data_IF_658921264475
#
_entry.id   IF_658921264475
#
_cell.length_a   1.000
_cell.length_b   1.000
_cell.length_c   1.000
_cell.angle_alpha   90.00
_cell.angle_beta   90.00
_cell.angle_gamma   90.00
#
_symmetry.space_group_name_H-M   'P 1'
#
loop_
_entity.id
_entity.type
_entity.pdbx_description
1 polymer ?
#
# COMPACT_ATOMS: atom_id res chain seq x y z
N UNK A 1 -1.22 26.25 -30.53
CA UNK A 1 0.17 26.51 -29.78
C UNK A 1 -0.25 25.75 -28.44
N UNK A 2 -1.20 26.00 -27.37
CA UNK A 2 -1.74 25.97 -26.80
C UNK A 2 -2.05 24.28 -26.17
N UNK A 3 -2.15 23.76 -27.12
CA UNK A 3 -2.82 22.22 -26.59
C UNK A 3 -1.35 21.46 -26.65
N UNK A 4 -0.20 21.29 -27.06
CA UNK A 4 1.04 21.14 -27.49
C UNK A 4 1.62 21.20 -26.06
N UNK A 5 1.66 22.79 -26.13
CA UNK A 5 2.18 23.05 -24.13
C UNK A 5 1.37 22.65 -22.97
N UNK A 6 0.22 22.41 -22.88
CA UNK A 6 -1.10 22.08 -21.98
C UNK A 6 -0.44 20.14 -22.04
N UNK A 7 -0.20 19.62 -23.21
CA UNK A 7 0.41 18.40 -23.14
C UNK A 7 1.31 17.98 -22.01
N UNK A 8 2.56 18.72 -22.47
CA UNK A 8 4.01 18.35 -22.14
C UNK A 8 3.83 19.29 -20.68
N UNK A 9 3.20 19.67 -19.87
CA UNK A 9 3.00 20.03 -18.75
C UNK A 9 2.65 19.03 -17.90
N UNK A 10 1.30 18.19 -18.49
CA UNK A 10 0.63 16.99 -18.12
C UNK A 10 1.36 16.02 -17.82
N UNK A 11 2.37 15.64 -18.62
CA UNK A 11 3.50 14.45 -19.18
C UNK A 11 4.31 14.72 -18.18
N UNK A 12 5.20 15.82 -18.63
CA UNK A 12 6.08 16.19 -17.10
C UNK A 12 5.91 16.25 -15.70
N UNK A 13 4.67 16.73 -15.29
CA UNK A 13 3.60 16.67 -14.26
C UNK A 13 3.53 15.36 -14.08
N UNK A 14 3.27 14.13 -14.82
CA UNK A 14 2.71 12.97 -14.45
C UNK A 14 4.15 12.04 -13.99
N UNK A 15 4.92 12.36 -15.40
CA UNK A 15 6.42 11.66 -14.81
C UNK A 15 6.76 11.63 -13.87
N UNK A 16 7.17 13.28 -13.44
CA UNK A 16 7.61 13.83 -11.59
C UNK A 16 6.66 13.12 -10.59
N UNK A 17 5.27 13.34 -10.97
CA UNK A 17 4.69 12.24 -10.04
C UNK A 17 4.44 11.05 -9.71
N UNK A 18 5.10 10.09 -10.83
CA UNK A 18 5.10 8.85 -11.12
C UNK A 18 6.64 8.57 -10.67
N UNK A 19 7.77 9.48 -10.53
CA UNK A 19 9.25 9.40 -9.67
C UNK A 19 8.90 9.29 -8.30
N UNK A 20 8.07 10.35 -7.81
CA UNK A 20 7.89 10.78 -6.53
C UNK A 20 7.28 9.40 -5.84
N UNK A 21 6.24 9.36 -6.41
CA UNK A 21 5.72 8.01 -5.99
C UNK A 21 6.73 7.22 -5.43
N UNK A 22 7.36 6.33 -6.64
CA UNK A 22 8.49 5.75 -6.55
C UNK A 22 9.38 6.03 -5.27
N UNK A 23 9.77 7.33 -5.27
CA UNK A 23 10.78 7.43 -4.31
C UNK A 23 10.24 7.04 -2.51
N UNK A 24 8.89 7.76 -2.74
CA UNK A 24 8.08 7.31 -1.70
C UNK A 24 8.28 6.01 -1.05
N UNK A 25 7.49 5.20 -1.95
CA UNK A 25 7.35 3.22 -1.72
C UNK A 25 8.64 3.16 -1.45
N UNK A 26 9.95 3.69 -1.56
CA UNK A 26 11.09 3.19 -0.96
C UNK A 26 11.24 2.63 0.34
N UNK A 27 11.97 1.45 1.42
CA UNK A 27 12.35 1.41 2.49
C UNK A 27 13.23 2.43 2.89
N UNK A 28 12.90 3.31 3.98
CA UNK A 28 13.98 4.19 4.52
C UNK A 28 15.24 3.30 4.94
N UNK A 29 15.07 2.02 5.11
CA UNK A 29 16.01 1.47 5.66
C UNK A 29 16.18 -0.08 5.25
N UNK A 30 17.13 -0.97 4.60
CA UNK A 30 17.30 -1.63 3.85
C UNK A 30 17.50 -3.33 4.55
N UNK A 31 16.17 -3.68 5.37
CA UNK A 31 16.30 -4.90 6.23
C UNK A 31 16.42 -6.21 4.86
N UNK A 32 16.86 -7.14 5.55
CA UNK A 32 16.91 -8.42 5.06
C UNK A 32 15.42 -9.28 5.46
N UNK A 33 14.78 -9.79 4.41
CA UNK A 33 14.16 -10.55 4.64
C UNK A 33 14.00 -11.44 5.58
N UNK A 34 13.34 -12.55 6.36
CA UNK A 34 13.55 -13.18 7.54
C UNK A 34 12.97 -14.55 6.99
N UNK A 35 13.50 -15.80 7.45
CA UNK A 35 12.52 -17.07 7.41
C UNK A 35 11.20 -16.81 8.53
N UNK A 36 10.02 -17.07 7.77
CA UNK A 36 9.10 -17.41 8.46
C UNK A 36 9.31 -18.34 9.55
N UNK A 37 9.57 -19.60 9.25
CA UNK A 37 9.50 -20.76 10.03
C UNK A 37 10.32 -20.68 11.17
N UNK A 38 11.03 -19.21 11.24
CA UNK A 38 11.93 -19.04 12.68
C UNK A 38 11.43 -18.33 13.70
N UNK A 39 9.87 -17.66 13.36
CA UNK A 39 9.10 -16.69 14.01
C UNK A 39 7.54 -17.42 14.04
N UNK A 40 7.52 -18.22 12.99
CA UNK A 40 5.55 -18.75 13.15
C UNK A 40 5.20 -19.85 13.94
N UNK A 41 4.41 -19.51 14.51
CA UNK A 41 3.82 -20.58 16.14
C UNK A 41 5.52 -21.00 17.06
N UNK A 42 5.88 -20.00 17.04
CA UNK A 42 6.79 -20.23 17.87
C UNK A 42 6.50 -19.32 19.11
N UNK A 43 7.53 -19.33 20.57
CA UNK A 43 7.05 -18.31 21.17
C UNK A 43 8.35 -17.04 20.87
N UNK A 44 8.75 -17.33 19.51
CA UNK A 44 9.32 -15.87 19.33
C UNK A 44 8.97 -14.92 18.40
N UNK A 45 9.30 -13.53 19.45
CA UNK A 45 8.77 -12.20 18.80
C UNK A 45 9.55 -11.52 17.49
N UNK A 46 9.27 -10.89 16.58
CA UNK A 46 9.46 -10.03 15.39
C UNK A 46 9.70 -8.52 16.00
N UNK A 47 10.52 -8.09 16.61
CA UNK A 47 10.88 -7.05 17.04
C UNK A 47 11.29 -5.87 15.80
N UNK A 48 10.85 -4.50 15.58
CA UNK A 48 10.74 -3.90 14.88
C UNK A 48 10.87 -2.50 15.20
N UNK A 49 11.99 -1.56 14.91
CA UNK A 49 11.37 0.00 15.06
C UNK A 49 11.12 0.79 14.14
N UNK A 50 10.10 1.60 14.61
CA UNK A 50 9.50 2.92 14.04
C UNK A 50 10.34 4.13 14.22
N UNK A 51 10.70 4.62 13.13
CA UNK A 51 12.04 5.40 13.64
C UNK A 51 11.34 6.92 13.52
N UNK A 52 10.01 7.07 13.08
CA UNK A 52 9.58 8.38 13.56
C UNK A 52 8.15 8.37 13.80
N UNK A 53 7.49 9.38 14.47
CA UNK A 53 5.65 9.59 14.55
C UNK A 53 5.26 9.57 13.16
N UNK A 54 4.22 8.80 12.98
CA UNK A 54 3.61 8.91 11.41
C UNK A 54 4.19 8.03 10.61
N UNK A 55 5.39 7.10 10.71
CA UNK A 55 6.04 6.45 9.65
C UNK A 55 5.33 5.54 9.05
N UNK A 56 4.99 5.08 7.81
CA UNK A 56 4.22 4.25 7.47
C UNK A 56 5.19 2.91 7.27
N UNK A 57 4.82 2.06 7.91
CA UNK A 57 5.43 0.69 8.15
C UNK A 57 4.62 0.03 7.10
N UNK A 58 5.69 -0.54 5.96
CA UNK A 58 5.07 -1.80 5.18
C UNK A 58 5.48 -3.44 5.88
N UNK A 59 4.86 -4.52 5.83
CA UNK A 59 4.69 -5.56 6.01
C UNK A 59 4.86 -6.28 4.48
N UNK A 60 6.05 -6.61 4.10
CA UNK A 60 6.30 -7.53 2.94
C UNK A 60 6.26 -9.27 3.62
N UNK A 61 5.78 -10.00 2.23
CA UNK A 61 5.83 -11.43 2.82
C UNK A 61 5.92 -11.59 1.23
N UNK A 62 6.95 -12.93 1.56
CA UNK A 62 7.30 -13.02 -0.18
C UNK A 62 7.55 -14.95 0.17
N UNK A 63 7.17 -15.90 -0.70
CA UNK A 63 6.96 -17.18 -0.43
C UNK A 63 6.11 -17.85 -1.80
N UNK A 64 7.40 -18.28 -2.38
CA UNK A 64 6.28 -19.57 -3.45
C UNK A 64 5.89 -21.19 -3.04
N UNK A 65 5.28 -21.43 -3.45
CA UNK A 65 4.23 -22.54 -2.96
C UNK A 65 4.40 -23.57 -3.91
N UNK A 66 4.15 -24.89 -3.13
CA UNK A 66 3.95 -25.64 -3.96
C UNK A 66 2.17 -25.97 -4.54
N UNK A 67 2.31 -26.62 -6.26
CA UNK A 67 1.17 -26.19 -6.61
C UNK A 67 0.01 -26.84 -5.52
N UNK A 68 -1.48 -27.13 -5.88
CA UNK A 68 -2.34 -27.47 -5.03
C UNK A 68 -2.57 -26.97 -3.44
N UNK A 69 -1.75 -25.70 -3.34
CA UNK A 69 -1.30 -25.38 -1.77
C UNK A 69 -1.65 -23.95 -1.45
N UNK A 70 -1.88 -23.81 -0.09
CA UNK A 70 -1.91 -22.53 0.40
C UNK A 70 -1.19 -22.26 2.21
N UNK A 71 -1.24 -21.20 2.12
CA UNK A 71 -0.60 -20.59 3.58
C UNK A 71 -1.09 -19.64 4.35
N UNK A 72 -1.83 -19.58 5.03
CA UNK A 72 -2.60 -18.53 5.50
C UNK A 72 -1.51 -17.93 6.69
N UNK A 73 -1.40 -16.67 7.03
CA UNK A 73 -0.31 -16.18 7.66
C UNK A 73 -1.47 -15.09 8.16
N UNK A 74 -1.13 -14.75 9.97
CA UNK A 74 -1.37 -14.02 10.66
C UNK A 74 -0.45 -13.18 11.63
N UNK A 75 -0.47 -11.84 11.27
CA UNK A 75 0.66 -11.54 11.73
C UNK A 75 -0.08 -10.06 13.22
N UNK A 76 -0.04 -10.50 14.45
CA UNK A 76 -0.51 -10.01 15.87
C UNK A 76 0.60 -8.68 15.85
N UNK A 77 0.50 -7.30 15.82
CA UNK A 77 1.01 -5.79 16.01
C UNK A 77 0.61 -5.92 17.77
N UNK A 78 1.77 -5.49 18.41
CA UNK A 78 1.83 -4.71 19.56
C UNK A 78 2.85 -3.79 19.68
N UNK A 79 2.28 -2.75 20.28
CA UNK A 79 2.83 -1.44 20.52
C UNK A 79 3.81 -1.54 21.45
N UNK A 80 4.63 -0.38 21.74
CA UNK A 80 5.81 -0.26 22.82
C UNK A 80 5.43 -1.07 24.08
N UNK A 81 4.46 -0.61 24.86
CA UNK A 81 3.71 -0.96 26.24
C UNK A 81 3.10 -2.10 25.93
N UNK A 82 3.69 -3.47 24.72
CA UNK A 82 2.36 -4.28 24.40
C UNK A 82 1.05 -4.85 24.41
N UNK A 83 0.82 -3.50 24.20
CA UNK A 83 -0.49 -2.69 23.46
C UNK A 83 -0.71 -3.97 22.82
N UNK A 84 -1.94 -4.10 22.29
CA UNK A 84 -2.48 -4.73 20.89
C UNK A 84 -2.82 -3.43 20.21
N UNK A 85 -2.35 -3.83 19.03
CA UNK A 85 -3.00 -2.79 18.28
C UNK A 85 -4.01 -2.79 16.57
N UNK A 86 -3.51 -4.55 16.38
CA UNK A 86 -4.37 -4.74 15.25
C UNK A 86 -3.35 -6.27 14.80
N UNK A 87 -4.46 -7.41 13.84
CA UNK A 87 -3.64 -8.18 13.58
C UNK A 87 -3.95 -7.96 11.72
N UNK A 88 -2.47 -8.73 11.41
CA UNK A 88 -2.70 -8.63 9.86
C UNK A 88 -3.59 -10.22 9.20
N UNK A 89 -4.42 -10.44 8.51
CA UNK A 89 -4.51 -11.56 7.96
C UNK A 89 -4.49 -11.96 6.34
N UNK A 90 -3.62 -12.64 6.07
CA UNK A 90 -3.25 -13.15 4.54
C UNK A 90 -3.00 -14.35 4.36
N UNK A 91 -3.39 -14.49 2.79
CA UNK A 91 -2.77 -15.81 2.38
C UNK A 91 -1.93 -16.14 0.76
N UNK A 92 -0.93 -16.92 1.18
CA UNK A 92 0.17 -17.21 -0.03
C UNK A 92 -0.80 -18.49 -0.75
N UNK A 93 -0.95 -18.67 -1.64
CA UNK A 93 -1.75 -19.99 -2.75
C UNK A 93 -1.10 -20.35 -3.79
N UNK A 94 -0.75 -21.52 -4.43
CA UNK A 94 -0.54 -21.85 -5.71
C UNK A 94 -2.00 -22.70 -6.04
N UNK A 95 -2.17 -22.58 -7.70
CA UNK A 95 -3.29 -23.33 -7.79
C UNK A 95 -2.97 -23.60 -9.31
N UNK A 96 -3.46 -24.43 -9.97
CA UNK A 96 -3.23 -25.24 -11.24
C UNK A 96 -4.62 -26.28 -12.06
N UNK A 97 -4.55 -25.59 -12.95
CA UNK A 97 -6.37 -26.31 -13.14
C UNK A 97 -5.59 -26.97 -14.92
N UNK A 98 -7.08 -27.37 -15.60
CA UNK A 98 -6.95 -27.60 -17.09
C UNK A 98 -8.28 -27.01 -17.57
N UNK A 99 -8.47 -26.10 -18.64
CA UNK A 99 -9.59 -25.60 -19.30
C UNK A 99 -9.74 -26.11 -20.48
N UNK A 100 -10.74 -25.24 -21.33
CA UNK A 100 -10.72 -25.32 -22.72
C UNK A 100 -9.38 -25.04 -23.55
N UNK A 101 -8.71 -23.85 -22.46
CA UNK A 101 -7.50 -23.17 -23.19
C UNK A 101 -6.43 -23.89 -22.86
N UNK A 102 -6.72 -24.80 -22.59
CA UNK A 102 -5.17 -25.49 -21.86
C UNK A 102 -5.06 -25.66 -20.26
N UNK A 103 -3.67 -26.20 -19.87
CA UNK A 103 -3.47 -26.43 -18.33
C UNK A 103 -2.71 -24.67 -18.34
N UNK A 104 -3.26 -24.54 -16.93
CA UNK A 104 -2.93 -22.89 -16.47
C UNK A 104 -2.51 -23.38 -14.43
N UNK A 105 -1.91 -22.55 -14.61
CA UNK A 105 -1.02 -22.17 -13.48
C UNK A 105 -1.46 -20.67 -12.62
N UNK A 106 -1.81 -20.79 -11.45
CA UNK A 106 -1.22 -19.31 -10.78
C UNK A 106 -1.12 -18.94 -9.23
N UNK A 107 -0.23 -18.20 -8.99
CA UNK A 107 0.27 -18.10 -7.60
C UNK A 107 -0.33 -16.87 -7.27
N UNK A 108 -0.24 -16.65 -5.82
CA UNK A 108 -0.25 -15.45 -5.10
C UNK A 108 1.08 -15.62 -3.92
N UNK A 109 1.78 -15.37 -4.56
CA UNK A 109 3.36 -15.58 -3.92
C UNK A 109 3.75 -13.95 -3.42
N UNK A 110 3.36 -13.25 -3.01
CA UNK A 110 3.56 -12.13 -2.16
C UNK A 110 2.23 -11.46 -1.56
N UNK A 111 2.80 -10.96 -0.26
CA UNK A 111 1.89 -10.17 0.21
C UNK A 111 2.34 -8.72 0.72
N UNK A 112 1.74 -7.45 0.68
CA UNK A 112 2.22 -6.27 0.96
C UNK A 112 1.70 -5.60 1.47
N UNK A 113 1.23 -5.68 2.84
CA UNK A 113 0.16 -4.38 3.17
C UNK A 113 1.27 -3.26 4.03
N UNK A 114 0.63 -1.97 4.34
CA UNK A 114 1.64 -0.62 4.52
C UNK A 114 0.19 -0.48 5.64
N UNK A 115 0.81 0.41 6.43
CA UNK A 115 -0.10 1.05 7.66
C UNK A 115 0.68 1.88 8.27
N UNK A 116 0.43 2.73 8.53
CA UNK A 116 1.38 4.40 9.48
C UNK A 116 1.02 3.93 10.85
N UNK A 117 1.82 4.15 11.32
CA UNK A 117 2.07 3.96 12.85
C UNK A 117 2.05 5.39 13.89
N UNK A 118 0.93 6.05 14.92
CA UNK A 118 1.04 7.00 15.50
C UNK A 118 2.72 7.88 16.11
N UNK A 119 3.01 6.94 16.52
CA UNK A 119 4.54 7.15 17.83
C UNK A 119 5.47 6.18 17.14
N UNK A 120 6.63 6.52 16.81
CA UNK A 120 8.40 5.91 17.04
C UNK A 120 8.31 5.12 18.23
N UNK A 121 8.94 4.12 17.99
CA UNK A 121 9.73 3.47 18.82
C UNK A 121 10.21 1.63 19.26
N UNK A 122 10.04 1.35 19.78
CA UNK A 122 10.19 -0.55 19.68
C UNK A 122 8.57 -0.63 19.41
N UNK A 123 8.15 -2.07 18.42
CA UNK A 123 7.41 -2.61 17.86
C UNK A 123 7.31 -3.92 18.30
N UNK A 124 6.82 -4.59 18.48
CA UNK A 124 6.63 -6.53 18.37
C UNK A 124 5.51 -6.68 17.42
N UNK A 125 5.95 -7.80 16.77
CA UNK A 125 5.03 -8.88 16.11
C UNK A 125 5.07 -10.06 16.77
N UNK A 126 4.27 -10.65 16.47
CA UNK A 126 4.02 -12.22 16.75
C UNK A 126 2.91 -12.94 15.52
N UNK A 127 3.77 -13.85 14.69
CA UNK A 127 3.56 -14.55 13.68
C UNK A 127 3.24 -15.87 13.82
N UNK A 128 1.96 -16.17 13.08
CA UNK A 128 1.36 -17.28 13.17
C UNK A 128 1.24 -17.55 11.61
N UNK A 129 1.32 -19.10 11.35
CA UNK A 129 0.62 -19.72 10.16
C UNK A 129 0.15 -20.96 10.05
N UNK A 130 -0.73 -20.75 8.63
CA UNK A 130 -1.54 -22.28 9.05
C UNK A 130 -1.32 -22.85 7.76
N UNK A 131 -1.36 -24.06 7.33
CA UNK A 131 -1.57 -24.45 5.38
C UNK A 131 -1.92 -25.79 5.60
N UNK A 132 -2.87 -25.59 4.47
CA UNK A 132 -3.74 -26.32 3.77
C UNK A 132 -2.62 -27.55 2.84
N UNK A 133 -3.63 -28.74 2.83
CA UNK A 133 -2.86 -29.87 2.09
C UNK A 133 -2.01 -29.86 0.55
N UNK A 134 -0.77 -29.97 1.26
CA UNK A 134 0.37 -31.17 0.03
C UNK A 134 0.74 -31.84 1.36
N UNK A 135 0.72 -33.15 0.79
CA UNK A 135 0.97 -34.27 1.78
C UNK A 135 2.67 -34.42 1.87
N UNK A 136 3.54 -34.13 0.50
CA UNK A 136 4.41 -34.75 -0.01
C UNK A 136 6.05 -33.27 0.16
N UNK A 137 5.87 -32.29 0.54
CA UNK A 137 6.49 -31.33 -0.08
C UNK A 137 7.10 -30.77 1.58
N UNK A 138 8.07 -30.53 1.60
CA UNK A 138 8.88 -30.01 2.51
C UNK A 138 8.41 -28.46 2.48
N UNK A 139 7.58 -28.12 3.88
CA UNK A 139 6.72 -26.66 3.95
C UNK A 139 7.49 -25.88 2.89
N UNK A 140 6.61 -25.18 2.24
CA UNK A 140 6.69 -23.89 1.30
C UNK A 140 7.86 -22.83 2.34
N UNK A 141 8.55 -22.66 2.02
CA UNK A 141 9.40 -21.45 2.94
C UNK A 141 8.78 -20.23 2.63
N UNK A 142 8.48 -19.77 3.43
CA UNK A 142 8.07 -17.66 3.24
C UNK A 142 9.05 -16.99 3.60
N UNK A 143 9.58 -15.80 2.93
CA UNK A 143 10.27 -14.83 4.31
C UNK A 143 9.61 -13.37 4.35
N UNK A 144 9.50 -12.90 5.25
CA UNK A 144 8.63 -11.36 5.64
C UNK A 144 9.86 -10.73 6.32
N UNK A 145 9.37 -9.25 6.56
CA UNK A 145 10.50 -8.18 6.61
C UNK A 145 9.14 -7.14 6.80
N UNK A 146 9.44 -6.03 7.77
CA UNK A 146 8.95 -5.18 8.20
C UNK A 146 9.80 -3.87 8.11
N UNK A 147 9.43 -2.73 7.04
CA UNK A 147 10.07 -1.56 7.04
C UNK A 147 9.49 -0.53 7.24
N UNK A 148 10.38 0.61 7.45
CA UNK A 148 9.72 1.58 7.33
C UNK A 148 9.50 2.50 6.30
N UNK A 149 8.60 3.47 5.45
CA UNK A 149 8.71 3.73 3.94
C UNK A 149 8.87 5.63 4.40
N UNK A 150 9.78 6.22 2.92
CA UNK A 150 9.42 7.39 3.05
C UNK A 150 8.65 8.41 3.09
N UNK A 151 7.35 7.64 2.52
CA UNK A 151 6.18 8.42 2.90
C UNK A 151 5.17 7.69 2.21
N UNK A 152 3.63 8.03 2.08
CA UNK A 152 2.50 7.56 1.66
C UNK A 152 2.11 8.14 0.09
N UNK A 153 2.54 6.85 -0.83
CA UNK A 153 2.52 6.31 -2.39
C UNK A 153 0.95 6.48 -2.71
N UNK A 154 -0.01 6.15 -1.55
CA UNK A 154 -1.32 5.78 -2.06
C UNK A 154 -1.65 7.27 -2.59
N UNK A 155 -1.50 8.24 -1.78
CA UNK A 155 -2.60 9.73 -1.92
C UNK A 155 -2.13 10.33 -3.32
N UNK A 156 -0.82 9.86 -3.95
CA UNK A 156 -0.61 10.23 -5.26
C UNK A 156 -1.45 9.62 -6.24
N UNK A 157 -2.06 8.18 -5.87
CA UNK A 157 -1.83 7.61 -7.19
C UNK A 157 -3.51 7.45 -7.83
N UNK A 158 -4.25 7.98 -7.34
CA UNK A 158 -5.82 8.53 -8.36
C UNK A 158 -5.02 10.09 -8.75
N UNK A 159 -4.19 10.83 -8.22
CA UNK A 159 -3.56 11.66 -9.37
C UNK A 159 -3.49 11.28 -10.60
N UNK A 160 -1.83 10.14 -10.69
CA UNK A 160 -1.71 9.44 -11.77
C UNK A 160 -2.38 8.88 -12.62
N UNK A 161 -3.45 8.29 -11.84
CA UNK A 161 -4.08 8.16 -12.63
C UNK A 161 -5.39 8.56 -13.79
N UNK A 162 -5.66 10.08 -13.03
CA UNK A 162 -6.31 11.25 -13.80
C UNK A 162 -5.66 11.65 -14.75
N UNK A 163 -4.28 12.03 -14.66
CA UNK A 163 -3.37 12.45 -15.51
C UNK A 163 -2.73 11.75 -16.27
N UNK A 164 -2.95 10.56 -16.23
CA UNK A 164 -2.69 9.28 -17.01
C UNK A 164 -3.87 8.98 -18.06
N UNK A 165 -5.14 9.11 -17.84
CA UNK A 165 -6.37 9.23 -18.34
C UNK A 165 -6.40 10.23 -19.34
N UNK A 166 -5.82 11.29 -19.02
CA UNK A 166 -5.95 12.76 -19.80
C UNK A 166 -5.17 12.72 -20.74
N UNK A 167 -3.69 12.00 -20.58
CA UNK A 167 -2.52 11.92 -21.64
C UNK A 167 -2.74 10.43 -22.46
N UNK A 168 -3.16 9.84 -22.04
CA UNK A 168 -4.38 8.50 -23.25
C UNK A 168 -4.94 9.50 -24.50
N UNK A 169 -5.74 10.25 -23.26
CA UNK A 169 -7.07 11.09 -24.94
C UNK A 169 -5.87 11.57 -25.55
N UNK A 170 -5.30 12.69 -25.21
CA UNK A 170 -4.63 13.28 -26.17
C UNK A 170 -3.72 12.24 -27.01
N UNK A 171 -3.17 11.57 -26.94
CA UNK A 171 -2.29 10.41 -27.72
C UNK A 171 -3.56 9.89 -28.75
N UNK A 172 -4.62 9.38 -28.26
CA UNK A 172 -5.67 9.18 -28.94
C UNK A 172 -6.01 10.25 -30.02
N UNK A 173 -6.52 11.06 -29.26
CA UNK A 173 -6.80 12.46 -30.00
C UNK A 173 -5.69 12.79 -31.57
N UNK A 174 -4.44 13.08 -31.22
CA UNK A 174 -3.39 13.04 -32.12
C UNK A 174 -3.14 11.85 -32.97
N UNK A 175 -3.31 10.78 -32.96
CA UNK A 175 -3.04 9.72 -33.50
C UNK A 175 -4.24 9.97 -34.59
N UNK A 176 -5.53 9.96 -34.38
CA UNK A 176 -6.77 10.26 -35.22
C UNK A 176 -6.78 11.09 -35.79
N UNK A 177 -6.02 12.26 -35.33
CA UNK A 177 -5.78 13.87 -36.30
C UNK A 177 -4.85 13.39 -37.07
N UNK A 178 -3.74 12.64 -37.05
CA UNK A 178 -2.63 12.38 -38.12
C UNK A 178 -3.53 11.41 -39.31
N UNK A 179 -4.14 10.53 -38.65
CA UNK A 179 -4.79 9.42 -39.30
C UNK A 179 -5.59 10.35 -40.73
N UNK A 180 -6.79 11.20 -39.85
CA UNK A 180 -7.63 11.69 -40.77
C UNK A 180 -7.23 13.04 -41.72
N UNK A 181 -5.74 13.38 -41.06
CA UNK A 181 -4.96 14.18 -42.12
C UNK A 181 -4.49 13.68 -43.47
N UNK A 182 -4.23 12.45 -43.42
CA UNK A 182 -3.63 11.66 -44.82
C UNK A 182 -5.13 11.32 -45.41
N UNK A 183 -6.16 11.20 -44.93
CA UNK A 183 -7.79 10.78 -45.83
C UNK A 183 -8.41 11.91 -46.63
N UNK A 184 -8.68 13.32 -46.01
CA UNK A 184 -9.22 14.15 -47.01
C UNK A 184 -9.30 15.94 -46.30
N UNK A 185 -9.07 16.50 -46.86
CA UNK A 185 -9.65 18.24 -47.21
C UNK A 185 -10.82 18.46 -46.39
N UNK A 186 -11.11 18.43 -44.84
CA UNK A 186 -12.46 18.17 -44.61
C UNK A 186 -12.64 19.48 -43.97
N UNK A 187 -13.32 20.74 -44.26
CA UNK A 187 -13.57 22.31 -44.20
C UNK A 187 -14.37 22.31 -42.41
N UNK A 188 -14.71 21.51 -42.51
CA UNK A 188 -15.48 21.79 -41.12
C UNK A 188 -14.81 21.08 -39.61
N UNK A 189 -13.34 21.01 -39.65
CA UNK A 189 -12.56 20.80 -38.51
C UNK A 189 -12.28 21.85 -38.16
N UNK A 190 -12.45 23.18 -38.60
CA UNK A 190 -11.95 24.20 -37.66
C UNK A 190 -12.47 24.86 -36.59
N UNK A 191 -12.82 23.65 -35.93
CA UNK A 191 -13.41 24.22 -34.24
C UNK A 191 -12.42 23.74 -33.38
N UNK A 192 -10.89 24.66 -33.40
CA UNK A 192 -9.84 24.57 -32.64
C UNK A 192 -10.71 25.29 -31.05
N UNK A 193 -11.30 25.68 -30.94
CA UNK A 193 -11.89 26.83 -30.34
C UNK A 193 -12.41 26.13 -28.21
N UNK A 194 -11.85 25.42 -28.65
CA UNK A 194 -12.74 24.71 -26.76
C UNK A 194 -11.42 25.02 -25.61
N UNK A 195 -10.30 25.38 -26.06
CA UNK A 195 -8.75 25.49 -25.57
C UNK A 195 -8.05 27.09 -25.48
N UNK A 196 -8.58 27.67 -26.69
CA UNK A 196 -8.04 28.83 -27.54
C UNK A 196 -8.38 29.99 -26.16
N UNK A 197 -8.12 30.16 -25.25
CA UNK A 197 -8.10 30.94 -24.03
C UNK A 197 -7.82 30.95 -22.40
N UNK A 198 -7.37 29.49 -22.38
CA UNK A 198 -6.26 29.37 -21.20
C UNK A 198 -5.06 29.70 -20.93
N UNK A 199 -5.24 30.66 -20.17
CA UNK A 199 -3.91 31.13 -19.99
C UNK A 199 -3.01 30.20 -19.23
N UNK A 200 -1.69 30.17 -19.48
CA UNK A 200 -0.41 29.73 -18.88
C UNK A 200 -0.60 28.94 -17.03
N UNK A 201 -1.05 30.34 -16.62
CA UNK A 201 -1.52 30.77 -15.18
C UNK A 201 -2.19 29.71 -14.74
N UNK A 202 -3.55 29.67 -15.68
CA UNK A 202 -4.46 28.60 -15.36
C UNK A 202 -3.98 27.09 -15.16
N UNK A 203 -3.52 26.93 -16.61
CA UNK A 203 -3.02 25.13 -16.46
C UNK A 203 -1.48 24.90 -14.85
N UNK A 204 -1.06 25.60 -14.67
CA UNK A 204 0.08 25.49 -13.41
C UNK A 204 -0.77 25.37 -12.22
N UNK A 205 -1.85 26.55 -12.15
CA UNK A 205 -2.72 26.66 -10.79
C UNK A 205 -3.63 25.24 -10.74
N UNK A 206 -3.95 24.37 -12.32
CA UNK A 206 -4.90 23.44 -11.93
C UNK A 206 -4.18 22.10 -12.20
N UNK A 207 -2.92 22.44 -12.05
CA UNK A 207 -2.16 20.83 -12.79
C UNK A 207 -0.88 20.45 -11.67
N UNK A 208 0.29 22.01 -11.56
CA UNK A 208 1.35 21.39 -10.96
C UNK A 208 1.08 21.56 -9.50
N UNK A 209 0.30 22.84 -9.08
CA UNK A 209 -0.11 23.22 -7.86
C UNK A 209 -0.90 22.03 -7.13
N UNK A 210 -1.59 21.50 -7.52
CA UNK A 210 -2.35 20.26 -7.00
C UNK A 210 -1.40 19.11 -6.58
N UNK A 211 -0.86 18.71 -7.71
CA UNK A 211 0.68 17.83 -7.79
C UNK A 211 1.72 18.19 -6.90
N UNK A 212 2.18 19.14 -6.06
CA UNK A 212 3.18 19.81 -5.72
C UNK A 212 2.18 19.49 -4.24
N UNK A 213 0.80 19.90 -4.31
CA UNK A 213 0.20 19.61 -2.54
C UNK A 213 -0.10 18.92 -2.07
N UNK A 214 -0.51 17.46 -3.63
CA UNK A 214 -0.21 16.20 -2.94
C UNK A 214 1.03 15.45 -2.56
N UNK A 215 2.45 16.07 -3.44
CA UNK A 215 3.71 15.51 -3.02
C UNK A 215 4.26 15.46 -1.78
N UNK A 216 3.26 17.04 -0.68
CA UNK A 216 3.54 17.65 0.44
C UNK A 216 3.24 16.84 1.23
N UNK A 217 1.47 16.12 0.83
CA UNK A 217 0.56 15.22 1.60
C UNK A 217 1.38 14.43 1.76
N UNK A 218 1.79 13.73 0.59
CA UNK A 218 2.31 12.14 0.37
C UNK A 218 3.66 12.15 1.58
N UNK A 219 4.23 13.14 1.85
CA UNK A 219 5.31 13.48 2.55
C UNK A 219 5.15 13.52 4.16
N UNK A 220 4.10 14.14 4.34
CA UNK A 220 3.84 14.51 5.69
C UNK A 220 3.09 13.25 6.52
N UNK A 221 4.05 13.26 7.60
CA UNK A 221 4.04 12.59 8.77
C UNK A 221 2.75 12.81 9.97
N UNK A 222 1.59 12.52 9.61
CA UNK A 222 0.65 13.10 10.96
C UNK A 222 1.16 11.75 11.77
N UNK A 223 1.36 12.59 13.38
CA UNK A 223 1.32 11.71 14.84
C UNK A 223 -0.14 11.40 15.31
N UNK A 224 -1.25 11.66 14.38
CA UNK A 224 -2.82 11.66 15.39
C UNK A 224 -2.99 10.20 15.20
N UNK A 225 -3.53 9.83 16.84
CA UNK A 225 -3.67 8.73 17.42
C UNK A 225 -5.16 8.11 16.03
N UNK A 226 -4.18 6.82 16.10
CA UNK A 226 -5.12 5.71 14.81
C UNK A 226 -6.20 4.89 15.44
N UNK A 227 -7.18 5.07 15.12
CA UNK A 227 -8.39 4.11 15.30
C UNK A 227 -8.92 2.78 14.59
N UNK A 228 -7.98 2.02 15.19
CA UNK A 228 -7.52 0.90 14.47
C UNK A 228 -8.98 -0.08 13.86
N UNK A 229 -10.25 0.13 14.79
CA UNK A 229 -11.80 -0.17 14.72
C UNK A 229 -11.90 -0.01 13.24
N UNK A 230 -11.76 1.47 13.09
CA UNK A 230 -12.13 2.32 11.81
C UNK A 230 -11.44 1.40 10.37
N UNK A 231 -9.94 1.52 10.90
CA UNK A 231 -8.77 0.89 9.77
C UNK A 231 -9.41 -0.44 9.26
N UNK A 232 -9.78 -1.70 10.74
CA UNK A 232 -10.01 -2.93 10.33
C UNK A 232 -11.43 -3.29 9.53
N UNK A 233 -12.55 -1.94 9.87
CA UNK A 233 -13.61 -2.47 8.76
C UNK A 233 -13.71 -1.44 7.33
N UNK A 234 -12.31 -1.02 6.81
CA UNK A 234 -11.98 -0.63 5.74
C UNK A 234 -11.09 -1.20 4.66
N UNK A 235 -10.76 -2.36 5.97
CA UNK A 235 -9.53 -3.25 5.19
C UNK A 235 -9.52 -4.97 5.43
N UNK A 236 -10.13 -5.94 4.63
CA UNK A 236 -10.34 -7.03 4.61
C UNK A 236 -9.09 -7.98 5.23
N UNK A 237 -7.97 -7.51 5.21
CA UNK A 237 -7.01 -7.94 5.57
C UNK A 237 -6.01 -7.53 6.89
N UNK A 238 -6.68 -6.65 7.29
CA UNK A 238 -6.68 -5.93 8.91
C UNK A 238 -7.79 -6.14 10.00
N UNK A 239 -7.54 -6.49 11.19
CA UNK A 239 -8.84 -7.38 12.37
C UNK A 239 -7.73 -5.90 13.22
N UNK A 240 -9.22 -5.62 14.05
CA UNK A 240 -8.87 -5.10 15.71
C UNK A 240 -9.98 -6.02 16.35
N UNK A 241 -9.25 -6.79 17.20
CA UNK A 241 -10.17 -7.64 18.36
C UNK A 241 -10.33 -7.11 19.24
N UNK A 242 -11.52 -6.52 20.02
CA UNK A 242 -11.55 -5.62 20.85
C UNK A 242 -11.54 -6.52 22.65
N UNK A 243 -11.07 -7.63 22.36
CA UNK A 243 -11.33 -8.24 24.15
C UNK A 243 -9.65 -8.27 23.65
N UNK A 244 -9.20 -8.55 22.46
CA UNK A 244 -7.82 -8.46 23.10
C UNK A 244 -7.48 -7.19 23.27
N UNK A 245 -7.75 -5.78 22.84
CA UNK A 245 -7.39 -4.99 23.51
C UNK A 245 -7.54 -4.47 24.72
N UNK A 246 -8.80 -5.06 24.81
CA UNK A 246 -8.74 -4.88 26.46
C UNK A 246 -8.48 -5.49 27.28
N UNK A 247 -8.01 -6.56 27.13
CA UNK A 247 -7.26 -7.53 28.02
C UNK A 247 -5.80 -7.22 27.86
N UNK A 248 -5.06 -6.58 26.95
CA UNK A 248 -3.54 -5.49 26.55
C UNK A 248 -4.12 -4.46 27.66
N UNK A 249 -5.04 -3.46 27.59
CA UNK A 249 -4.98 -2.43 28.50
C UNK A 249 -5.52 -2.61 29.88
N UNK A 250 -6.02 -3.43 30.18
CA UNK A 250 -6.38 -4.47 31.47
C UNK A 250 -5.06 -4.76 32.00
N UNK A 251 -3.82 -5.38 31.62
CA UNK A 251 -2.80 -5.75 31.44
C UNK A 251 -1.69 -4.75 32.12
N UNK A 252 -1.38 -3.76 31.55
CA UNK A 252 -0.44 -2.58 31.34
C UNK A 252 -0.82 -1.70 32.59
N UNK A 253 -1.61 -1.57 33.45
CA UNK A 253 -2.19 -1.11 34.29
C UNK A 253 -2.85 -1.63 35.72
N UNK A 254 -2.41 -3.41 36.14
CA UNK A 254 -2.77 -3.35 37.14
C UNK A 254 -2.24 -3.40 38.62
N UNK A 255 -1.79 -1.84 38.73
CA UNK A 255 -1.99 -1.00 39.93
C UNK A 255 -3.07 -1.65 40.99
N UNK A 256 -2.74 -2.27 41.81
CA UNK A 256 -4.06 -2.58 42.39
C UNK A 256 -4.11 -1.78 43.46
N UNK A 257 -4.97 -0.46 43.25
CA UNK A 257 -5.38 -0.21 44.12
C UNK A 257 -6.03 -1.02 45.09
N UNK A 258 -5.27 -1.43 46.29
CA UNK A 258 -6.01 -2.32 47.69
C UNK A 258 -7.01 -1.51 47.81
N UNK A 259 -8.73 -1.18 47.92
CA UNK A 259 -9.38 -0.81 48.27
C UNK A 259 -9.54 -1.68 49.52
N UNK A 260 -8.84 -1.19 50.69
CA UNK A 260 -9.41 -1.96 52.19
C UNK A 260 -10.87 -1.48 52.50
N UNK A 261 -11.59 -1.98 53.32
CA UNK A 261 -12.96 -1.56 53.58
C UNK A 261 -13.89 -2.96 54.09
N UNK A 262 -14.33 -3.84 54.54
CA UNK A 262 -13.94 -3.67 56.39
C UNK A 262 -15.43 -3.36 56.92
N UNK A 263 -15.82 -4.77 57.00
CA UNK A 263 -17.35 -5.43 57.93
C UNK A 263 -18.40 -5.32 57.49
#
# INVERSE_FOLDING_TARGET
>A
MTHLKLFLVIAVTWVGCFFYSSVLDTPVQKLKFQPGSEFANTERVYTFEVPEDGSIMRFDVNGRLALQSWKSLELMVFGPDEQYLFTIKDELWAESGRDSDGSWTEYRDKIRISQRFPQKGQYTAVLYDEKGPHRTGSGSEYYFRITALKGDSSILTLWLWVLGIILACYVFYGSNYLENKNDYKNPYLDKSSVFSGVSSLTIILVVVLPAIVLCVLASHKSDEPINWVYVSSSHKSISSDRQMREHSLGSAGFRTSGSRGGK
#
